data_IF_791601718400
#
_entry.id   IF_791601718400
#
_cell.length_a   1.000
_cell.length_b   1.000
_cell.length_c   1.000
_cell.angle_alpha   90.00
_cell.angle_beta   90.00
_cell.angle_gamma   90.00
#
_symmetry.space_group_name_H-M   'P 1'
#
loop_
_entity.id
_entity.type
_entity.pdbx_description
1 polymer ?
#
# COMPACT_ATOMS: atom_id res chain seq x y z
N UNK A 1 -7.31 13.77 -18.67
CA UNK A 1 -7.06 12.99 -17.23
C UNK A 1 -5.35 12.29 -17.38
N UNK A 2 -4.32 13.05 -16.44
CA UNK A 2 -3.68 12.48 -15.83
C UNK A 2 -3.60 11.12 -14.98
N UNK A 3 -2.54 10.62 -16.03
CA UNK A 3 -2.67 8.58 -15.16
C UNK A 3 -2.46 8.07 -13.58
N UNK A 4 -3.36 8.24 -12.99
CA UNK A 4 -3.65 8.25 -11.85
C UNK A 4 -2.00 7.07 -10.99
N UNK A 5 -1.75 6.14 -11.98
CA UNK A 5 -0.67 5.28 -11.66
C UNK A 5 0.23 5.82 -11.43
N UNK A 6 0.87 6.83 -12.57
CA UNK A 6 2.29 8.08 -12.59
C UNK A 6 1.93 8.48 -11.44
N UNK A 7 0.67 9.24 -10.43
CA UNK A 7 0.76 10.08 -9.61
C UNK A 7 0.83 9.21 -8.08
N UNK A 8 0.64 7.88 -8.35
CA UNK A 8 0.59 7.00 -7.34
C UNK A 8 2.02 6.77 -7.28
N UNK A 9 3.27 6.32 -8.14
CA UNK A 9 4.20 6.34 -8.55
C UNK A 9 5.31 6.87 -8.08
N UNK A 10 4.82 8.21 -8.28
CA UNK A 10 5.68 9.71 -8.14
C UNK A 10 5.55 10.04 -6.56
N UNK A 11 5.16 9.53 -5.84
CA UNK A 11 5.19 9.26 -3.82
C UNK A 11 5.79 9.00 -3.27
N UNK A 12 6.30 7.92 -4.10
CA UNK A 12 7.79 7.15 -3.55
C UNK A 12 7.86 6.25 -1.84
N UNK A 13 6.85 7.39 -1.20
CA UNK A 13 6.77 7.24 0.37
C UNK A 13 5.28 7.08 0.72
N UNK A 14 4.81 6.84 0.87
CA UNK A 14 3.05 6.71 1.97
C UNK A 14 3.55 6.50 3.72
N UNK A 15 2.78 7.12 4.08
CA UNK A 15 3.01 7.57 5.56
C UNK A 15 1.25 7.59 5.83
N UNK A 16 1.29 6.96 7.27
CA UNK A 16 0.32 6.73 8.11
C UNK A 16 0.19 6.31 9.49
N UNK A 17 -0.58 6.30 10.52
CA UNK A 17 -0.75 5.99 11.75
C UNK A 17 -1.58 4.67 11.73
N UNK A 18 -1.05 3.72 12.46
CA UNK A 18 -1.72 2.77 13.13
C UNK A 18 -1.72 2.52 14.67
N UNK A 19 -3.30 2.59 15.00
CA UNK A 19 -3.37 2.81 16.29
C UNK A 19 -3.85 1.45 16.36
N UNK A 20 -2.95 0.37 17.32
CA UNK A 20 -3.79 -0.77 17.93
C UNK A 20 -4.10 -0.12 19.01
N UNK A 21 -4.91 -1.26 19.93
CA UNK A 21 -5.50 -0.95 21.09
C UNK A 21 -4.65 -0.80 22.68
N UNK A 22 -3.41 -1.24 22.60
CA UNK A 22 -2.13 -0.91 23.24
C UNK A 22 -0.69 0.06 22.74
N UNK A 23 -1.08 0.60 21.62
CA UNK A 23 0.22 1.33 21.15
C UNK A 23 0.10 1.94 19.75
N UNK A 24 0.19 3.14 19.16
CA UNK A 24 0.56 4.01 18.55
C UNK A 24 1.31 4.15 17.81
N UNK A 25 1.50 3.50 16.27
CA UNK A 25 2.54 3.26 15.19
C UNK A 25 2.59 4.39 13.89
N UNK A 26 3.37 4.85 13.94
CA UNK A 26 3.85 6.00 12.55
C UNK A 26 4.52 4.76 11.71
N UNK A 27 4.00 4.25 10.58
CA UNK A 27 3.86 3.57 9.36
C UNK A 27 4.82 3.84 8.39
N UNK A 28 5.86 4.18 7.61
CA UNK A 28 6.77 4.83 6.24
C UNK A 28 6.91 3.44 5.59
N UNK A 29 5.83 3.73 4.50
CA UNK A 29 6.16 2.48 3.35
C UNK A 29 7.08 2.96 2.17
N UNK A 30 8.17 2.72 1.65
CA UNK A 30 9.35 3.38 0.68
C UNK A 30 9.03 2.10 -0.34
N UNK A 31 8.55 2.48 -1.59
CA UNK A 31 8.67 1.98 -2.95
C UNK A 31 9.80 2.22 -3.61
N UNK A 32 10.40 1.17 -4.04
CA UNK A 32 11.72 1.35 -4.67
C UNK A 32 10.75 2.44 -6.03
N UNK A 33 12.17 3.17 -7.16
CA UNK A 33 11.62 3.49 -7.97
C UNK A 33 11.18 3.02 -9.25
N UNK A 34 9.47 3.01 -9.37
CA UNK A 34 8.88 2.60 -10.79
C UNK A 34 8.93 3.14 -12.09
N UNK A 35 9.73 4.22 -11.74
CA UNK A 35 9.60 5.29 -12.86
C UNK A 35 9.52 4.59 -14.55
N UNK A 36 9.34 4.67 -15.37
CA UNK A 36 9.87 4.06 -16.51
C UNK A 36 9.67 2.91 -16.40
N UNK A 37 9.49 2.01 -15.21
CA UNK A 37 9.37 0.03 -15.18
C UNK A 37 8.05 0.07 -16.27
N UNK A 38 8.54 -0.90 -16.96
CA UNK A 38 7.71 -1.60 -17.97
C UNK A 38 6.46 -2.64 -16.94
N UNK A 39 5.68 -2.52 -16.91
CA UNK A 39 4.14 -2.74 -16.71
C UNK A 39 2.99 -3.60 -17.90
N UNK A 40 2.82 -4.82 -17.31
CA UNK A 40 1.12 -5.08 -17.66
C UNK A 40 0.11 -4.62 -17.43
N UNK A 41 -1.01 -4.65 -17.75
CA UNK A 41 -2.12 -4.29 -18.15
C UNK A 41 -3.43 -4.92 -18.33
N UNK A 42 -4.23 -4.73 -17.65
CA UNK A 42 -5.27 -5.79 -17.98
C UNK A 42 -6.44 -5.31 -17.34
N UNK A 43 -8.07 -5.71 -17.07
CA UNK A 43 -8.90 -5.06 -16.36
C UNK A 43 -10.35 -5.87 -16.16
N UNK A 44 -10.83 -6.67 -16.14
CA UNK A 44 -12.28 -7.39 -16.17
C UNK A 44 -13.29 -5.96 -15.09
N UNK A 45 -12.64 -5.64 -13.94
CA UNK A 45 -13.51 -5.26 -13.48
C UNK A 45 -12.58 -3.64 -13.22
N UNK A 46 -12.01 -3.29 -13.80
CA UNK A 46 -10.95 -1.70 -14.03
C UNK A 46 -9.87 -2.24 -14.11
N UNK A 47 -8.33 -0.73 -14.03
CA UNK A 47 -7.48 -0.97 -14.26
C UNK A 47 -6.80 -1.85 -13.63
N UNK A 48 -5.94 -2.87 -13.72
CA UNK A 48 -4.77 -3.52 -13.23
C UNK A 48 -3.47 -3.61 -13.56
N UNK A 49 -2.48 -3.18 -12.91
CA UNK A 49 -1.06 -3.19 -13.58
C UNK A 49 -0.37 -4.23 -12.54
N UNK A 50 0.66 -4.58 -13.44
CA UNK A 50 1.57 -5.53 -12.68
C UNK A 50 2.93 -5.19 -12.98
N UNK A 51 4.04 -4.60 -12.21
CA UNK A 51 5.54 -4.52 -12.27
C UNK A 51 6.16 -5.86 -12.03
N UNK A 52 7.32 -5.98 -12.47
CA UNK A 52 7.94 -7.02 -12.36
C UNK A 52 9.38 -6.05 -11.64
N UNK A 53 9.93 -6.88 -10.06
CA UNK A 53 10.29 -6.23 -9.61
C UNK A 53 11.88 -6.94 -9.03
N UNK A 54 12.63 -6.81 -8.96
CA UNK A 54 14.18 -7.37 -8.73
C UNK A 54 14.79 -6.92 -7.05
N UNK A 55 15.21 -8.01 -6.59
CA UNK A 55 15.71 -8.36 -5.55
C UNK A 55 16.36 -7.10 -4.88
N UNK A 56 17.38 -6.65 -5.74
CA UNK A 56 17.60 -5.07 -5.50
C UNK A 56 17.22 -4.01 -5.08
N UNK A 57 15.77 -3.77 -4.95
CA UNK A 57 15.19 -3.13 -4.88
C UNK A 57 14.16 -3.31 -3.82
N UNK A 58 14.10 -3.82 -2.51
CA UNK A 58 12.82 -4.01 -1.87
C UNK A 58 11.90 -3.19 -1.27
N UNK A 59 11.10 -3.43 -1.46
CA UNK A 59 9.73 -2.29 -0.43
C UNK A 59 10.13 -2.43 0.98
N UNK A 60 10.38 -0.97 1.80
CA UNK A 60 10.64 -1.03 2.76
C UNK A 60 9.87 -0.34 3.69
N UNK A 61 9.70 -1.27 4.78
CA UNK A 61 8.64 -0.59 5.74
C UNK A 61 9.23 -0.05 7.24
N UNK A 62 8.88 1.00 7.57
CA UNK A 62 9.90 1.48 8.61
C UNK A 62 8.42 1.66 9.82
N UNK A 63 8.24 0.78 10.57
CA UNK A 63 7.37 1.00 12.16
C UNK A 63 8.10 2.02 13.20
N UNK A 64 7.63 3.00 13.65
CA UNK A 64 8.38 3.48 14.56
C UNK A 64 7.33 3.98 15.53
N UNK A 65 7.47 3.25 16.97
CA UNK A 65 6.83 3.25 18.36
C UNK A 65 6.80 4.84 18.65
N UNK A 66 5.20 5.48 19.32
CA UNK A 66 5.84 6.38 20.58
C UNK A 66 6.77 5.67 21.80
N UNK A 67 6.81 4.48 22.05
CA UNK A 67 7.88 3.85 23.43
C UNK A 67 9.48 4.22 22.87
N UNK A 68 9.20 4.77 21.70
CA UNK A 68 11.23 4.52 21.21
C UNK A 68 11.60 3.72 20.54
N UNK A 69 10.96 2.28 20.14
CA UNK A 69 11.42 1.29 19.40
C UNK A 69 11.11 1.49 18.07
N UNK A 70 12.05 1.58 17.29
CA UNK A 70 11.69 1.64 15.89
C UNK A 70 12.11 0.51 14.95
N UNK A 71 11.16 -0.40 14.52
CA UNK A 71 11.29 -1.51 14.06
C UNK A 71 11.44 -1.27 12.08
N UNK A 72 12.51 -1.65 11.29
CA UNK A 72 12.47 -1.82 9.74
C UNK A 72 12.34 -2.75 8.89
N UNK A 73 11.41 -2.76 8.74
CA UNK A 73 11.15 -4.36 7.80
C UNK A 73 11.17 -3.98 6.20
N UNK A 74 12.40 -5.05 5.60
CA UNK A 74 12.55 -5.14 3.73
C UNK A 74 11.78 -6.28 3.45
N UNK A 75 10.94 -6.06 2.67
CA UNK A 75 9.57 -7.15 1.85
C UNK A 75 10.40 -6.91 0.41
N UNK A 76 10.63 -8.13 0.32
CA UNK A 76 11.66 -8.74 -1.10
C UNK A 76 10.23 -9.08 -1.66
N UNK A 77 9.78 -8.70 -2.96
CA UNK A 77 8.72 -9.29 -3.77
C UNK A 77 9.00 -8.97 -5.26
N UNK A 78 8.55 -9.89 -6.07
CA UNK A 78 8.96 -10.33 -7.58
C UNK A 78 8.17 -9.70 -8.22
N UNK A 79 7.05 -9.22 -7.73
CA UNK A 79 5.80 -8.57 -8.60
C UNK A 79 5.03 -7.62 -7.34
N UNK A 80 4.92 -6.41 -8.02
CA UNK A 80 3.99 -5.79 -7.38
C UNK A 80 2.48 -5.28 -8.18
N UNK A 81 1.67 -5.14 -7.38
CA UNK A 81 0.49 -5.32 -8.45
C UNK A 81 -0.34 -3.94 -7.77
N UNK A 82 -1.14 -3.34 -8.25
CA UNK A 82 -1.90 -1.97 -8.29
C UNK A 82 -2.76 -2.47 -9.32
N UNK A 83 -4.47 -2.27 -7.92
CA UNK A 83 -5.01 -2.96 -8.70
C UNK A 83 -6.83 -2.21 -8.64
N UNK A 84 -7.87 -2.55 -9.71
CA UNK A 84 -9.25 -1.73 -8.90
C UNK A 84 -9.92 -2.62 -8.09
N UNK A 85 -10.69 -2.26 -7.37
CA UNK A 85 -11.44 -3.02 -6.06
C UNK A 85 -12.81 -3.50 -7.22
N UNK A 86 -13.45 -4.26 -6.83
CA UNK A 86 -14.33 -5.21 -7.42
C UNK A 86 -15.62 -4.43 -6.97
N UNK A 87 -15.84 -3.83 -5.92
CA UNK A 87 -17.08 -3.29 -5.79
C UNK A 87 -16.66 -1.96 -6.32
N UNK A 88 -18.17 -1.68 -6.85
CA UNK A 88 -18.29 -0.77 -8.04
C UNK A 88 -18.15 0.97 -7.25
N UNK A 89 -19.23 0.88 -5.59
CA UNK A 89 -19.29 1.89 -4.94
C UNK A 89 -17.58 2.48 -4.15
N UNK A 90 -17.16 1.28 -4.01
CA UNK A 90 -15.47 1.58 -3.38
C UNK A 90 -14.40 1.76 -4.76
N UNK A 91 -14.46 1.54 -5.68
CA UNK A 91 -13.73 1.76 -6.93
C UNK A 91 -14.35 3.62 -7.11
N UNK A 92 -15.18 3.88 -6.55
CA UNK A 92 -16.05 5.36 -7.24
C UNK A 92 -14.71 6.41 -5.91
N UNK A 93 -14.55 6.05 -4.84
CA UNK A 93 -14.16 6.31 -3.73
C UNK A 93 -12.50 6.00 -3.70
N UNK A 94 -12.05 4.94 -3.71
CA UNK A 94 -10.87 4.45 -4.04
C UNK A 94 -10.33 3.42 -5.74
N UNK A 95 -10.35 4.26 -6.88
CA UNK A 95 -10.02 3.91 -8.38
C UNK A 95 -8.85 2.26 -8.16
N UNK A 96 -8.24 3.15 -6.80
CA UNK A 96 -6.83 2.09 -7.31
C UNK A 96 -6.54 1.84 -6.05
N UNK A 97 -6.18 0.31 -5.17
CA UNK A 97 -5.30 0.27 -4.45
C UNK A 97 -4.07 -0.79 -4.41
N UNK A 98 -2.97 -0.77 -4.05
CA UNK A 98 -1.79 -1.64 -3.24
C UNK A 98 -1.75 -2.86 -2.61
N UNK A 99 -1.33 -3.77 -2.96
CA UNK A 99 -0.90 -5.11 -1.42
C UNK A 99 0.50 -5.18 -1.72
N UNK A 100 0.65 -5.33 -0.14
CA UNK A 100 1.85 -5.44 0.10
C UNK A 100 2.04 -6.42 1.11
N UNK A 101 2.05 -7.56 1.09
CA UNK A 101 2.11 -8.88 1.98
C UNK A 101 4.08 -8.57 2.89
N UNK A 102 3.43 -9.30 4.14
CA UNK A 102 4.09 -9.12 5.01
C UNK A 102 4.60 -10.99 5.49
N UNK A 103 5.65 -11.11 4.63
CA UNK A 103 5.37 -13.10 4.77
C UNK A 103 5.94 -13.43 6.28
N UNK A 104 6.37 -12.78 6.91
CA UNK A 104 7.57 -13.53 7.91
C UNK A 104 6.32 -13.26 9.02
N UNK A 105 5.06 -12.29 9.30
CA UNK A 105 3.48 -12.21 9.79
C UNK A 105 2.23 -12.74 9.14
N UNK A 106 2.54 -13.36 8.27
CA UNK A 106 1.12 -14.03 7.41
C UNK A 106 0.03 -12.77 7.42
N UNK A 107 0.56 -11.60 7.03
CA UNK A 107 -0.16 -10.86 6.94
C UNK A 107 0.27 -9.27 5.58
N UNK A 108 -0.94 -8.94 5.29
CA UNK A 108 -0.78 -7.93 4.24
C UNK A 108 -1.28 -6.70 4.90
N UNK A 109 -0.32 -5.18 4.02
CA UNK A 109 -0.89 -4.06 3.98
C UNK A 109 -1.80 -3.64 2.65
N UNK A 110 -3.19 -3.34 2.65
CA UNK A 110 -3.43 -3.02 1.64
C UNK A 110 -3.91 -0.94 1.67
N UNK A 111 -2.99 -0.37 0.77
CA UNK A 111 -3.08 1.05 0.53
C UNK A 111 -4.08 1.40 -0.69
N UNK A 112 -5.34 2.06 -0.20
CA UNK A 112 -6.10 2.60 -0.99
C UNK A 112 -5.89 3.68 -1.73
N UNK A 113 -6.28 4.13 -3.32
CA UNK A 113 -5.91 5.66 -3.43
C UNK A 113 -6.81 6.17 -4.24
N UNK A 114 -7.46 7.42 -3.56
CA UNK A 114 -8.36 8.11 -3.85
C UNK A 114 -7.85 8.70 -5.57
N UNK A 115 -8.99 9.23 -6.18
CA UNK A 115 -8.96 10.09 -7.54
C UNK A 115 -7.48 10.80 -8.09
N UNK A 116 -6.96 11.51 -6.54
CA UNK A 116 -6.07 12.27 -7.06
C UNK A 116 -4.68 11.20 -6.46
N UNK A 117 -4.81 10.06 -6.41
CA UNK A 117 -3.73 9.64 -6.32
C UNK A 117 -2.95 9.73 -4.97
N UNK A 118 -4.03 10.31 -4.05
CA UNK A 118 -3.14 10.12 -2.60
C UNK A 118 -3.53 9.13 -1.57
N UNK A 119 -3.21 8.50 -0.53
CA UNK A 119 -3.34 7.56 0.01
C UNK A 119 -5.15 7.83 0.79
N UNK A 120 -5.73 6.84 0.70
CA UNK A 120 -7.54 7.61 1.58
C UNK A 120 -7.54 6.61 2.15
N UNK A 121 -7.02 5.29 2.44
CA UNK A 121 -7.66 4.39 3.24
C UNK A 121 -6.03 3.96 3.04
N UNK A 122 -6.39 2.76 4.37
CA UNK A 122 -5.14 1.59 4.88
C UNK A 122 -5.90 0.61 5.49
N UNK A 123 -6.17 -0.57 4.87
CA UNK A 123 -6.34 -1.96 5.31
C UNK A 123 -4.94 -2.46 5.75
N UNK A 124 -5.41 -3.41 7.06
CA UNK A 124 -4.29 -4.56 7.25
C UNK A 124 -5.04 -5.76 7.41
N UNK A 125 -4.83 -6.71 6.87
CA UNK A 125 -5.58 -8.02 7.26
C UNK A 125 -4.25 -8.73 7.83
N UNK A 126 -3.85 -8.81 9.29
CA UNK A 126 -3.93 -9.43 10.11
C UNK A 126 -4.78 -10.78 9.81
N UNK A 127 -3.95 -12.28 9.77
CA UNK A 127 -5.22 -13.55 9.42
C UNK A 127 -4.77 -13.62 11.31
N UNK A 128 -5.07 -12.44 11.98
CA UNK A 128 -5.42 -12.95 13.47
C UNK A 128 -6.42 -12.10 13.63
N UNK A 129 -7.80 -12.56 13.89
CA UNK A 129 -8.46 -11.80 14.15
C UNK A 129 -8.70 -10.67 15.66
N UNK A 130 -9.35 -9.53 15.11
CA UNK A 130 -9.39 -8.52 16.01
C UNK A 130 -8.60 -7.22 15.27
N UNK A 131 -9.10 -6.56 14.18
CA UNK A 131 -8.25 -5.50 14.31
C UNK A 131 -9.31 -4.40 13.40
N UNK A 132 -9.51 -2.68 13.77
CA UNK A 132 -10.68 -2.38 12.70
C UNK A 132 -9.71 -1.03 12.27
N UNK A 133 -9.33 -0.56 10.84
CA UNK A 133 -8.61 0.36 11.00
C UNK A 133 -9.20 1.70 11.14
N UNK A 134 -9.10 2.75 11.62
CA UNK A 134 -9.74 4.31 11.67
C UNK A 134 -9.31 5.25 10.86
N UNK A 135 -9.93 5.79 10.16
CA UNK A 135 -9.34 6.71 9.31
C UNK A 135 -9.39 8.04 9.88
N UNK A 136 -8.29 8.61 9.40
CA UNK A 136 -7.82 10.07 9.76
C UNK A 136 -8.76 11.02 8.92
N UNK A 137 -10.03 11.43 8.87
CA UNK A 137 -10.39 13.17 7.80
C UNK A 137 -9.14 14.31 8.42
N UNK A 138 -9.02 14.07 7.18
CA UNK A 138 -8.62 15.80 7.85
C UNK A 138 -9.44 17.14 7.46
#
# INVERSE_FOLDING_TARGET
MENLLAKILEKKQFKFRYRGVLSDHEVSIHLPDLTGKEYNTWGDWGPMYQFKLNSDYPISIEINSQTGLSETLRVHLSILRIESPMSATEREEYPLFMTIPIEDRNSKIELYFNRYGELGDVRSRLDTKNFEPIRETL
#
